data_IF_790482827484
#
_entry.id   IF_790482827484
#
_cell.length_a   1.000
_cell.length_b   1.000
_cell.length_c   1.000
_cell.angle_alpha   90.00
_cell.angle_beta   90.00
_cell.angle_gamma   90.00
#
_symmetry.space_group_name_H-M   'P 1'
#
loop_
_entity.id
_entity.type
_entity.pdbx_description
1 polymer ?
#
# COMPACT_ATOMS: atom_id res chain seq x y z
N UNK A 1 48.04 13.66 -3.79
CA UNK A 1 48.03 12.51 -3.18
C UNK A 1 46.87 12.37 -2.62
N UNK A 2 45.90 11.71 -3.72
CA UNK A 2 44.71 11.24 -3.25
C UNK A 2 44.44 10.15 -2.09
N UNK A 3 43.79 10.64 -1.49
CA UNK A 3 42.87 9.24 -1.05
C UNK A 3 41.51 9.72 -0.06
N UNK A 4 40.97 9.98 -0.23
CA UNK A 4 39.31 9.89 0.44
C UNK A 4 39.20 8.55 0.94
N UNK A 5 38.89 8.44 1.94
CA UNK A 5 38.36 6.92 1.93
C UNK A 5 36.81 7.05 3.07
N UNK A 6 35.80 6.86 1.83
CA UNK A 6 34.49 7.01 2.71
C UNK A 6 34.19 4.99 3.34
N UNK A 7 33.32 6.09 4.70
CA UNK A 7 32.90 5.14 5.10
C UNK A 7 31.70 5.11 5.13
N UNK A 8 31.02 5.15 4.24
CA UNK A 8 29.30 4.64 4.38
C UNK A 8 29.19 3.01 4.42
N UNK A 9 29.15 2.98 6.17
CA UNK A 9 28.89 1.71 6.56
C UNK A 9 26.96 1.55 6.21
N UNK A 10 27.30 1.14 4.83
CA UNK A 10 25.95 0.29 4.66
C UNK A 10 26.01 -0.82 5.42
N UNK A 11 24.91 -0.96 6.47
CA UNK A 11 24.51 -2.17 7.58
C UNK A 11 23.60 -2.75 6.55
N UNK A 12 24.42 -4.03 5.97
CA UNK A 12 23.81 -5.05 5.27
C UNK A 12 23.47 -5.98 6.19
N UNK A 13 22.02 -5.83 6.39
CA UNK A 13 20.52 -7.25 7.56
C UNK A 13 21.63 -8.32 6.52
N UNK A 14 21.71 -9.32 7.04
CA UNK A 14 22.05 -10.34 6.71
C UNK A 14 21.00 -11.37 6.77
N UNK A 15 20.12 -11.53 5.35
CA UNK A 15 19.01 -12.32 5.45
C UNK A 15 19.39 -13.68 6.03
N UNK A 16 18.98 -13.80 7.40
CA UNK A 16 18.71 -15.08 7.76
C UNK A 16 17.46 -16.10 7.02
N UNK A 17 18.00 -17.36 6.99
CA UNK A 17 17.44 -18.42 6.18
C UNK A 17 15.89 -18.32 6.56
N UNK A 18 14.94 -17.53 6.14
CA UNK A 18 13.39 -17.61 6.81
C UNK A 18 13.07 -18.63 5.44
N UNK A 19 12.59 -19.67 5.98
CA UNK A 19 12.29 -21.03 5.49
C UNK A 19 10.74 -20.51 4.93
N UNK A 20 10.46 -20.61 3.89
CA UNK A 20 9.28 -20.33 2.75
C UNK A 20 8.22 -20.46 3.54
N UNK A 21 7.53 -19.13 4.16
CA UNK A 21 6.17 -18.79 4.54
C UNK A 21 6.02 -17.23 4.33
N UNK A 22 6.62 -16.46 3.16
CA UNK A 22 6.72 -15.39 2.37
C UNK A 22 5.47 -15.08 1.99
N UNK A 23 4.50 -14.62 3.35
CA UNK A 23 2.73 -14.23 2.84
C UNK A 23 3.18 -12.76 2.70
N UNK A 24 3.08 -12.42 1.33
CA UNK A 24 3.09 -11.10 0.82
C UNK A 24 2.38 -10.42 1.43
N UNK A 25 2.40 -9.24 1.21
CA UNK A 25 1.65 -8.22 2.14
C UNK A 25 0.45 -7.84 1.37
N UNK A 26 0.37 -8.45 -0.12
CA UNK A 26 -0.31 -8.01 -1.10
C UNK A 26 -1.81 -9.04 -0.60
N UNK A 27 -1.79 -9.72 0.01
CA UNK A 27 -2.80 -10.88 0.30
C UNK A 27 -3.94 -10.25 1.97
N UNK A 28 -3.34 -9.68 2.51
CA UNK A 28 -3.65 -9.40 3.67
C UNK A 28 -4.63 -7.99 3.74
N UNK A 29 -6.29 -8.35 3.78
CA UNK A 29 -7.30 -7.49 3.82
C UNK A 29 -7.82 -6.95 4.73
N UNK A 30 -7.63 -7.36 5.92
CA UNK A 30 -8.13 -7.26 7.08
C UNK A 30 -7.14 -7.64 8.71
N UNK A 31 -7.52 -7.19 9.41
CA UNK A 31 -6.86 -6.73 11.30
C UNK A 31 -6.76 -8.61 11.22
N UNK A 32 -8.19 -9.02 11.31
CA UNK A 32 -8.31 -10.41 11.85
C UNK A 32 -7.77 -11.26 11.05
N UNK A 33 -7.02 -11.57 9.83
CA UNK A 33 -6.33 -11.94 8.65
C UNK A 33 -4.84 -12.29 9.21
N UNK A 34 -4.36 -10.92 9.23
CA UNK A 34 -3.12 -10.44 9.97
C UNK A 34 -2.89 -11.17 11.63
N UNK A 35 -3.77 -10.80 11.87
CA UNK A 35 -4.06 -11.86 13.75
C UNK A 35 -3.73 -13.02 13.82
N UNK A 36 -4.48 -13.73 12.55
CA UNK A 36 -4.45 -14.95 12.67
C UNK A 36 -2.88 -15.38 12.07
N UNK A 37 -2.23 -14.77 11.37
CA UNK A 37 -0.84 -15.15 10.98
C UNK A 37 -0.03 -14.95 11.42
N UNK A 38 -0.14 -13.37 12.73
CA UNK A 38 0.58 -13.31 13.68
C UNK A 38 0.67 -15.00 14.91
N UNK A 39 -0.91 -15.03 15.13
CA UNK A 39 -0.96 -16.31 16.10
C UNK A 39 -0.30 -17.88 15.39
N UNK A 40 -0.58 -18.11 14.25
CA UNK A 40 0.32 -19.27 13.52
C UNK A 40 1.68 -18.99 13.73
N UNK A 41 2.21 -17.86 13.63
CA UNK A 41 3.49 -17.66 13.71
C UNK A 41 4.45 -17.42 14.50
N UNK A 42 3.51 -17.52 16.24
CA UNK A 42 3.81 -17.68 17.30
C UNK A 42 3.69 -18.95 17.94
N UNK A 43 2.96 -19.61 17.61
CA UNK A 43 2.77 -20.92 17.98
C UNK A 43 4.12 -21.74 16.84
N UNK A 44 4.10 -21.64 15.94
CA UNK A 44 5.58 -22.25 15.27
C UNK A 44 6.79 -22.27 16.24
N UNK A 45 7.07 -20.69 16.55
CA UNK A 45 7.86 -20.14 17.21
C UNK A 45 8.10 -20.66 18.61
N UNK A 46 6.78 -21.09 19.46
CA UNK A 46 7.02 -21.37 20.70
C UNK A 46 6.70 -20.57 21.32
N UNK A 47 6.49 -18.80 21.10
CA UNK A 47 6.35 -17.70 21.88
C UNK A 47 5.38 -17.22 22.28
N UNK A 48 5.01 -16.72 23.44
CA UNK A 48 3.43 -16.42 24.06
C UNK A 48 2.82 -15.67 22.87
N UNK A 49 1.55 -16.15 23.11
CA UNK A 49 0.80 -15.07 22.14
C UNK A 49 -0.31 -14.02 22.91
N UNK A 50 0.30 -12.77 22.46
CA UNK A 50 -0.35 -11.76 22.47
C UNK A 50 -1.79 -11.60 22.51
N UNK A 51 -2.86 -10.70 23.60
CA UNK A 51 -4.38 -10.70 23.05
C UNK A 51 -4.57 -9.78 21.69
N UNK A 52 -5.68 -10.20 21.38
CA UNK A 52 -5.80 -9.59 20.01
C UNK A 52 -5.85 -7.69 20.09
N UNK A 53 -6.20 -7.45 21.28
CA UNK A 53 -6.05 -6.10 21.70
C UNK A 53 -5.14 -5.67 21.79
N UNK A 54 -4.15 -6.02 22.75
CA UNK A 54 -2.54 -5.67 22.78
C UNK A 54 -1.86 -5.46 21.55
N UNK A 55 -2.05 -6.31 20.65
CA UNK A 55 -1.69 -6.78 18.97
C UNK A 55 -2.14 -5.32 18.56
N UNK A 56 -3.44 -5.10 18.20
CA UNK A 56 -4.13 -3.82 17.66
C UNK A 56 -3.90 -2.74 18.21
N UNK A 57 -3.26 -2.62 19.64
CA UNK A 57 -3.12 -1.12 20.42
C UNK A 57 -1.21 -1.23 19.99
N UNK A 58 -0.59 -1.90 20.04
CA UNK A 58 0.91 -1.77 19.12
C UNK A 58 0.68 -1.46 17.75
N UNK A 59 0.16 -1.91 16.84
CA UNK A 59 -0.10 -1.61 16.12
C UNK A 59 -0.72 -0.56 15.55
N UNK A 60 -1.08 0.17 16.26
CA UNK A 60 -1.97 1.85 15.98
C UNK A 60 -0.67 2.18 16.58
N UNK A 61 0.12 2.59 17.86
CA UNK A 61 1.04 3.33 18.65
C UNK A 61 2.59 2.96 17.67
N UNK A 62 2.87 2.32 17.21
CA UNK A 62 3.58 1.91 15.71
C UNK A 62 3.18 2.65 14.56
N UNK A 63 2.11 2.85 14.75
CA UNK A 63 1.69 3.36 13.33
C UNK A 63 2.20 2.91 11.82
N UNK A 64 1.74 1.46 12.33
CA UNK A 64 1.62 0.41 10.86
C UNK A 64 0.23 -0.12 10.30
N UNK A 65 -0.04 1.07 8.98
CA UNK A 65 -0.85 1.28 8.07
C UNK A 65 -0.85 -0.16 7.05
N UNK A 66 -0.87 -1.21 7.82
CA UNK A 66 -0.43 -2.52 6.83
C UNK A 66 -1.86 -2.56 5.02
N UNK A 67 -2.81 -1.70 5.41
CA UNK A 67 -4.19 -2.02 4.98
C UNK A 67 -4.33 -0.63 4.40
N UNK A 68 -3.78 -0.41 3.03
CA UNK A 68 -4.18 0.07 2.44
C UNK A 68 -5.89 0.77 2.87
N UNK A 69 -6.00 2.01 3.33
CA UNK A 69 -7.55 2.38 3.43
C UNK A 69 -7.76 2.39 1.70
N UNK A 70 -8.89 2.07 1.73
CA UNK A 70 -9.31 2.16 -0.13
C UNK A 70 -10.04 3.65 -0.11
N UNK A 71 -8.97 4.59 0.26
CA UNK A 71 -9.07 6.09 -0.27
C UNK A 71 -9.57 6.29 -1.69
N UNK A 72 -10.72 7.47 -1.69
CA UNK A 72 -11.20 7.61 -3.05
C UNK A 72 -11.36 6.07 -3.87
N UNK A 73 -12.28 5.20 -3.21
CA UNK A 73 -13.42 4.85 -3.70
C UNK A 73 -15.07 5.63 -4.28
N UNK A 74 -14.86 6.20 -5.30
CA UNK A 74 -16.14 6.93 -5.71
C UNK A 74 -17.54 6.04 -5.60
N UNK A 75 -18.53 6.44 -5.56
CA UNK A 75 -19.76 6.23 -5.34
C UNK A 75 -20.17 4.83 -6.13
N UNK A 76 -19.85 5.08 -7.66
CA UNK A 76 -20.29 3.94 -8.75
C UNK A 76 -19.27 3.09 -8.87
N UNK A 77 -17.83 3.17 -8.49
CA UNK A 77 -16.87 1.48 -7.98
C UNK A 77 -17.55 1.15 -6.89
N UNK A 78 -18.13 1.59 -5.56
CA UNK A 78 -18.53 0.93 -4.08
C UNK A 78 -20.09 0.20 -4.90
N UNK A 79 -20.90 0.98 -5.57
CA UNK A 79 -21.47 0.32 -6.31
C UNK A 79 -22.12 -0.62 -7.06
N UNK A 80 -20.93 -0.89 -7.94
CA UNK A 80 -20.46 -1.89 -9.16
C UNK A 80 -19.92 -2.84 -7.88
N UNK A 81 -19.14 -2.96 -7.14
CA UNK A 81 -19.23 -4.38 -6.20
C UNK A 81 -19.99 -5.11 -5.37
N UNK A 82 -20.85 -3.91 -4.91
CA UNK A 82 -22.61 -4.78 -4.31
C UNK A 82 -23.07 -5.22 -5.59
N UNK A 83 -22.80 -4.85 -6.84
CA UNK A 83 -23.77 -5.39 -7.71
C UNK A 83 -24.62 -4.39 -8.79
N UNK A 84 -24.83 -3.57 -7.66
CA UNK A 84 -25.74 -2.37 -7.83
C UNK A 84 -25.51 -1.60 -9.43
N UNK A 85 -24.66 -1.73 -10.42
CA UNK A 85 -24.53 -0.76 -11.62
C UNK A 85 -23.65 -2.22 -12.74
N UNK A 86 -24.21 -1.70 -13.72
CA UNK A 86 -24.05 -2.91 -15.13
C UNK A 86 -22.71 -2.60 -15.38
N UNK A 87 -22.05 -3.50 -15.99
CA UNK A 87 -20.85 -3.69 -16.58
C UNK A 87 -20.32 -2.85 -16.92
N UNK A 88 -20.99 -2.26 -18.00
CA UNK A 88 -21.16 -1.54 -18.90
C UNK A 88 -20.77 -0.23 -18.63
N UNK A 89 -21.72 -0.09 -18.05
CA UNK A 89 -21.26 1.93 -17.02
C UNK A 89 -19.59 1.67 -16.35
N UNK A 90 -19.66 0.56 -15.69
CA UNK A 90 -18.37 0.23 -14.52
C UNK A 90 -17.02 0.60 -15.91
N UNK A 91 -17.26 -0.13 -17.08
CA UNK A 91 -16.61 -0.33 -17.84
C UNK A 91 -16.27 1.02 -18.74
N UNK A 92 -16.87 1.74 -18.73
CA UNK A 92 -17.52 3.18 -19.46
C UNK A 92 -16.38 4.41 -18.18
N UNK A 93 -16.69 4.32 -17.03
CA UNK A 93 -16.28 4.76 -16.07
C UNK A 93 -14.68 4.28 -15.78
N UNK A 94 -14.38 3.51 -16.00
CA UNK A 94 -13.04 3.14 -15.54
C UNK A 94 -12.02 3.58 -17.03
N UNK A 95 -12.64 3.85 -18.03
CA UNK A 95 -11.67 4.19 -19.06
C UNK A 95 -11.79 5.94 -18.89
N UNK A 96 -12.57 6.25 -18.93
CA UNK A 96 -12.56 7.92 -18.51
C UNK A 96 -11.61 7.95 -17.17
N UNK A 97 -11.44 7.39 -15.98
CA UNK A 97 -10.73 7.92 -14.97
C UNK A 97 -9.42 7.95 -15.24
N UNK A 98 -9.19 6.47 -16.32
CA UNK A 98 -7.50 6.30 -17.25
C UNK A 98 -7.20 7.43 -17.67
N UNK A 99 -8.15 7.67 -19.05
CA UNK A 99 -8.29 8.72 -20.31
C UNK A 99 -7.99 10.34 -19.17
N UNK A 100 -8.58 10.75 -17.94
CA UNK A 100 -8.28 11.93 -16.65
C UNK A 100 -7.15 12.11 -16.36
N UNK A 101 -6.65 10.20 -16.19
CA UNK A 101 -5.02 10.33 -15.50
C UNK A 101 -3.87 10.73 -16.38
N UNK A 102 -4.10 10.03 -17.74
CA UNK A 102 -3.22 10.22 -18.85
C UNK A 102 -3.01 11.57 -19.01
N UNK A 103 -4.26 12.12 -19.32
CA UNK A 103 -4.04 13.27 -19.51
C UNK A 103 -3.41 14.61 -18.38
N UNK A 104 -3.86 14.14 -16.70
CA UNK A 104 -3.02 14.90 -16.00
C UNK A 104 -1.39 14.68 -16.11
N UNK A 105 -0.63 13.00 -16.69
CA UNK A 105 0.10 12.83 -16.69
C UNK A 105 0.73 13.68 -17.38
N UNK A 106 0.27 13.91 -18.61
CA UNK A 106 0.71 14.36 -19.78
C UNK A 106 0.68 15.98 -19.11
N UNK A 107 -0.20 16.62 -19.19
CA UNK A 107 -0.10 18.05 -18.46
C UNK A 107 0.88 17.93 -17.23
N UNK A 108 1.27 17.08 -16.56
CA UNK A 108 2.34 17.20 -15.86
C UNK A 108 3.46 17.13 -16.28
N UNK A 109 4.02 16.65 -17.18
CA UNK A 109 5.29 16.37 -18.24
C UNK A 109 5.36 17.65 -18.92
N UNK A 110 4.24 18.48 -19.78
CA UNK A 110 4.15 19.30 -20.04
C UNK A 110 5.12 20.95 -19.67
N UNK A 111 4.00 20.86 -17.99
CA UNK A 111 4.83 21.76 -17.23
C UNK A 111 5.78 21.75 -16.70
N UNK A 112 6.60 20.52 -16.15
CA UNK A 112 8.10 20.19 -16.03
C UNK A 112 8.86 20.86 -17.08
N UNK A 113 8.51 20.93 -18.77
CA UNK A 113 9.18 21.35 -19.47
C UNK A 113 9.19 22.69 -19.91
N UNK A 114 7.89 23.40 -19.00
CA UNK A 114 8.02 25.26 -18.63
C UNK A 114 6.73 25.76 -20.13
N UNK A 115 6.10 24.70 -20.79
CA UNK A 115 5.06 24.79 -21.75
C UNK A 115 4.11 25.10 -21.95
N UNK A 116 3.90 24.78 -20.01
CA UNK A 116 2.45 25.61 -19.73
C UNK A 116 2.44 25.56 -18.11
N UNK A 117 1.88 26.35 -17.12
CA UNK A 117 1.29 26.23 -15.59
C UNK A 117 0.23 25.48 -15.48
N UNK A 118 0.59 24.32 -14.69
CA UNK A 118 -0.50 23.69 -13.57
C UNK A 118 -0.85 24.28 -12.51
N UNK A 119 -1.88 24.49 -12.60
CA UNK A 119 -2.27 24.71 -10.64
C UNK A 119 -3.49 23.24 -10.12
N UNK A 120 -2.72 23.35 -8.80
CA UNK A 120 -3.42 22.06 -8.33
C UNK A 120 -3.95 22.88 -6.82
N UNK A 121 -5.08 22.54 -6.38
CA UNK A 121 -5.75 23.08 -5.67
C UNK A 121 -6.89 21.65 -4.90
N UNK A 122 -6.39 21.46 -3.33
CA UNK A 122 -7.27 20.59 -2.97
C UNK A 122 -8.33 20.97 -2.69
N UNK A 123 -9.74 20.46 -2.48
CA UNK A 123 -10.76 21.05 -2.21
C UNK A 123 -11.16 20.01 -0.68
#
# INVERSE_FOLDING_TARGET
MEEEASDDESVVWKNADVSDNVVTIQELHNRRQLYNLYVEFASSSSKPVASRKLFCDILAEENIGLFQHKKDACDLCCAYEVGNVLEEDYQRHIELKNMAREEKSKDKLAAKNGNIHTVTADL
#
